data_IF_003795477518
#
_entry.id   IF_003795477518
#
_cell.length_a   1.000
_cell.length_b   1.000
_cell.length_c   1.000
_cell.angle_alpha   90.00
_cell.angle_beta   90.00
_cell.angle_gamma   90.00
#
_symmetry.space_group_name_H-M   'P 1'
#
loop_
_entity.id
_entity.type
_entity.pdbx_description
1 polymer ?
#
# COMPACT_ATOMS: atom_id res chain seq x y z
N UNK A 1 -7.36 13.37 -2.30
CA UNK A 1 -8.25 12.62 -1.52
C UNK A 1 -8.55 11.04 -1.89
N UNK A 2 -8.97 10.23 -1.09
CA UNK A 2 -9.33 9.07 -1.11
C UNK A 2 -10.73 9.18 -1.69
N UNK A 3 -10.39 7.80 -2.85
CA UNK A 3 -11.37 7.39 -3.79
C UNK A 3 -12.94 7.30 -2.81
N UNK A 4 -13.88 7.69 -3.66
CA UNK A 4 -15.59 7.35 -2.95
C UNK A 4 -15.80 5.58 -3.32
N UNK A 5 -14.91 4.72 -3.75
CA UNK A 5 -15.18 3.83 -3.94
C UNK A 5 -13.80 2.65 -3.25
N UNK A 6 -13.32 1.92 -2.52
CA UNK A 6 -12.42 1.18 -2.24
C UNK A 6 -11.81 0.51 -3.63
N UNK A 7 -10.29 0.36 -3.48
CA UNK A 7 -10.35 -0.45 -4.80
C UNK A 7 -10.06 -1.94 -4.20
N UNK A 8 -9.96 -2.37 -2.57
CA UNK A 8 -10.20 -3.46 -1.99
C UNK A 8 -11.42 -3.80 -1.36
N UNK A 9 -11.82 -5.68 -1.65
CA UNK A 9 -13.17 -5.39 -1.30
C UNK A 9 -12.93 -6.06 0.40
N UNK A 10 -12.50 -6.00 1.10
CA UNK A 10 -12.13 -5.93 2.57
C UNK A 10 -11.90 -4.37 3.53
N UNK A 11 -11.81 -3.46 2.25
CA UNK A 11 -11.77 -1.63 2.77
C UNK A 11 -13.16 -0.80 2.87
N UNK A 12 -13.61 -0.80 3.24
CA UNK A 12 -14.58 0.53 3.36
C UNK A 12 -14.10 1.69 3.95
N UNK A 13 -14.98 2.65 3.13
CA UNK A 13 -14.60 4.19 3.52
C UNK A 13 -14.45 4.67 4.82
N UNK A 14 -15.20 3.93 5.76
CA UNK A 14 -14.61 3.95 7.47
C UNK A 14 -13.78 3.10 7.98
N UNK A 15 -12.56 2.52 6.97
CA UNK A 15 -12.09 1.25 7.53
C UNK A 15 -10.71 2.38 8.10
N UNK A 16 -10.16 2.39 9.16
CA UNK A 16 -9.07 3.28 9.98
C UNK A 16 -8.21 3.14 9.03
N UNK A 17 -8.17 4.29 8.47
CA UNK A 17 -6.38 4.78 7.59
C UNK A 17 -6.99 4.44 6.15
N UNK A 18 -8.01 4.56 6.00
CA UNK A 18 -8.39 4.81 4.45
C UNK A 18 -7.66 5.38 3.63
N UNK A 19 -7.74 6.52 3.74
CA UNK A 19 -7.05 7.11 3.19
C UNK A 19 -5.23 7.20 2.57
N UNK A 20 -4.79 6.53 3.79
CA UNK A 20 -3.79 6.05 3.72
C UNK A 20 -3.47 5.01 3.35
N UNK A 21 -4.42 3.81 3.24
CA UNK A 21 -4.60 2.59 2.53
C UNK A 21 -4.60 2.68 0.83
N UNK A 22 -5.32 3.60 0.70
CA UNK A 22 -5.75 4.25 -1.12
C UNK A 22 -4.83 4.78 -1.55
N UNK A 23 -4.20 5.75 -0.44
CA UNK A 23 -2.76 6.40 -1.20
C UNK A 23 -1.78 5.52 -1.08
N UNK A 24 -1.64 4.30 -0.68
CA UNK A 24 -0.30 3.69 -0.76
C UNK A 24 -0.33 2.63 -1.85
N UNK A 25 -1.91 2.12 -2.07
CA UNK A 25 -2.16 1.49 -3.50
C UNK A 25 -1.89 2.32 -4.64
N UNK A 26 -2.45 3.34 -4.40
CA UNK A 26 -2.54 4.84 -5.83
C UNK A 26 -0.85 4.88 -6.10
N UNK A 27 0.08 5.34 -5.03
CA UNK A 27 1.19 5.42 -5.44
C UNK A 27 1.87 3.89 -5.93
N UNK A 28 1.45 2.85 -5.74
CA UNK A 28 2.30 1.72 -6.01
C UNK A 28 3.06 0.92 -5.36
N UNK A 29 3.22 1.66 -4.24
CA UNK A 29 4.11 1.48 -2.72
C UNK A 29 3.24 -0.01 -1.94
N UNK A 30 1.98 -0.14 -1.55
CA UNK A 30 1.45 -1.49 -1.57
C UNK A 30 0.34 -1.77 -2.98
N UNK A 31 0.13 -3.19 -2.79
CA UNK A 31 -0.43 -3.70 -4.21
C UNK A 31 -1.78 -4.45 -4.00
N UNK A 32 -1.84 -4.50 -2.07
CA UNK A 32 -2.83 -5.69 -1.78
C UNK A 32 -2.23 -6.99 -2.37
N UNK A 33 -3.41 -7.91 -2.33
CA UNK A 33 -3.80 -9.26 -2.76
C UNK A 33 -3.99 -9.63 -4.17
N UNK A 34 -3.87 -10.39 -4.89
CA UNK A 34 -4.54 -10.97 -6.10
C UNK A 34 -5.95 -11.34 -6.51
N UNK A 35 -6.57 -11.40 -4.77
CA UNK A 35 -7.90 -12.02 -4.28
C UNK A 35 -8.16 -10.57 -4.30
N UNK A 36 -7.89 -9.26 -4.25
CA UNK A 36 -8.28 -7.86 -4.32
C UNK A 36 -8.71 -7.40 -3.09
N UNK A 37 -8.05 -8.03 -1.75
CA UNK A 37 -7.61 -7.45 -0.60
C UNK A 37 -6.50 -6.88 -0.63
N UNK A 38 -6.69 -5.99 1.04
CA UNK A 38 -5.89 -4.93 1.15
C UNK A 38 -5.00 -6.31 2.71
N UNK A 39 -5.83 -6.82 3.60
CA UNK A 39 -6.00 -7.48 4.94
C UNK A 39 -5.28 -6.17 6.02
N UNK A 40 -6.09 -5.07 6.01
CA UNK A 40 -5.61 -4.23 7.40
C UNK A 40 -4.88 -4.24 8.82
N UNK A 41 -5.78 -5.79 9.02
CA UNK A 41 -5.47 -6.16 9.81
C UNK A 41 -4.43 -7.48 10.56
N UNK A 42 -3.97 -7.96 9.34
CA UNK A 42 -2.95 -8.83 9.44
C UNK A 42 -1.62 -8.58 9.18
N UNK A 43 -0.88 -9.39 10.35
CA UNK A 43 0.53 -9.04 10.45
C UNK A 43 1.48 -8.90 9.21
N UNK A 44 2.27 -8.38 9.13
CA UNK A 44 3.30 -8.27 7.64
C UNK A 44 4.60 -8.45 8.09
N UNK A 45 4.82 -9.59 7.25
CA UNK A 45 6.55 -9.65 6.80
C UNK A 45 7.43 -8.47 6.81
N UNK A 46 8.64 -8.79 7.19
CA UNK A 46 9.40 -7.83 7.20
C UNK A 46 10.14 -7.48 5.92
N UNK A 47 10.30 -8.59 4.97
CA UNK A 47 10.52 -8.86 3.29
C UNK A 47 9.17 -7.58 2.64
N UNK A 48 8.37 -8.01 3.50
CA UNK A 48 6.91 -6.69 2.35
C UNK A 48 7.28 -5.56 3.23
N UNK A 49 7.50 -5.19 4.13
CA UNK A 49 8.03 -3.91 4.90
C UNK A 49 9.04 -3.41 4.23
N UNK A 50 10.51 -4.12 3.43
CA UNK A 50 11.22 -3.47 2.91
C UNK A 50 10.70 -3.20 1.17
N UNK A 51 10.41 -3.97 0.73
CA UNK A 51 9.51 -3.99 -0.63
C UNK A 51 8.67 -2.71 -0.84
N UNK A 52 7.86 -2.48 0.57
CA UNK A 52 7.20 -1.26 0.26
C UNK A 52 7.93 0.39 0.58
N UNK A 53 9.17 0.18 1.33
CA UNK A 53 10.02 1.03 1.33
C UNK A 53 10.84 1.30 0.19
N UNK A 54 10.89 0.16 -0.01
CA UNK A 54 12.03 0.23 -1.59
C UNK A 54 11.23 1.30 -2.92
N UNK A 55 9.95 0.61 -2.52
CA UNK A 55 8.71 1.69 -4.02
C UNK A 55 8.92 2.82 -3.28
N UNK A 56 9.08 3.29 -2.47
CA UNK A 56 8.52 4.40 -1.91
C UNK A 56 9.61 5.79 -2.32
N UNK A 57 10.71 4.81 -2.02
CA UNK A 57 12.27 5.47 -2.53
C UNK A 57 12.37 5.81 -3.52
N UNK A 58 11.67 4.73 -4.41
CA UNK A 58 11.47 4.75 -6.15
C UNK A 58 10.98 6.32 -6.41
N UNK A 59 9.60 5.97 -5.68
CA UNK A 59 8.96 6.71 -6.15
C UNK A 59 9.23 8.24 -6.18
N UNK A 60 10.29 8.57 -5.17
CA UNK A 60 10.53 9.77 -4.71
C UNK A 60 12.12 10.23 -6.03
N UNK A 61 12.48 9.68 -6.94
CA UNK A 61 13.13 9.32 -7.77
C UNK A 61 14.42 9.18 -6.93
N UNK A 62 14.47 8.99 -5.91
CA UNK A 62 16.04 9.04 -5.11
C UNK A 62 16.82 7.56 -5.84
N UNK A 63 17.93 7.95 -6.56
CA UNK A 63 18.46 6.77 -7.25
C UNK A 63 19.32 5.71 -5.83
N UNK A 64 18.85 4.74 -6.12
CA UNK A 64 18.51 3.82 -4.78
C UNK A 64 19.82 3.27 -4.99
N UNK A 65 20.72 3.31 -3.67
CA UNK A 65 21.67 4.02 -3.55
C UNK A 65 22.15 2.06 -2.69
N UNK A 66 21.36 0.73 -3.38
CA UNK A 66 22.74 -0.24 -3.17
C UNK A 66 21.81 -1.85 -3.98
N UNK A 67 22.61 -2.41 -4.18
CA UNK A 67 22.33 -3.70 -5.34
C UNK A 67 23.64 -3.81 -6.39
#
# INVERSE_FOLDING_TARGET
>A
DAPAASPFVDVTTKTAFYDEITWLADAGISKGWNDKTYRPLDAINRDAMAAFLYRFVDNLGVPQIVG
#
